data_IF_616296480134
#
_entry.id   IF_616296480134
#
_cell.length_a   1.000
_cell.length_b   1.000
_cell.length_c   1.000
_cell.angle_alpha   90.00
_cell.angle_beta   90.00
_cell.angle_gamma   90.00
#
_symmetry.space_group_name_H-M   'P 1'
#
loop_
_entity.id
_entity.type
_entity.pdbx_description
1 polymer ?
#
# COMPACT_ATOMS: atom_id res chain seq x y z
N UNK A 1 7.55 -31.79 -65.84
CA UNK A 1 7.60 -30.44 -65.00
C UNK A 1 7.80 -30.85 -63.69
N UNK A 2 8.39 -31.22 -62.43
CA UNK A 2 7.90 -31.70 -61.03
C UNK A 2 7.80 -30.22 -60.24
N UNK A 3 7.32 -29.87 -59.60
CA UNK A 3 6.97 -29.13 -58.85
C UNK A 3 7.61 -29.02 -57.66
N UNK A 4 8.09 -28.63 -56.73
CA UNK A 4 8.20 -28.74 -55.56
C UNK A 4 7.95 -28.08 -54.49
N UNK A 5 6.91 -28.15 -53.75
CA UNK A 5 6.02 -27.17 -52.93
C UNK A 5 7.10 -27.47 -51.72
N UNK A 6 7.43 -26.32 -51.41
CA UNK A 6 8.18 -26.12 -50.05
C UNK A 6 6.73 -25.46 -49.04
N UNK A 7 6.55 -26.57 -48.35
CA UNK A 7 5.69 -25.92 -47.00
C UNK A 7 6.34 -25.43 -45.88
N UNK A 8 6.38 -24.30 -45.76
CA UNK A 8 7.12 -23.24 -44.63
C UNK A 8 6.03 -23.38 -43.73
N UNK A 9 6.47 -24.52 -42.70
CA UNK A 9 5.89 -24.33 -41.30
C UNK A 9 6.34 -23.33 -40.90
N UNK A 10 5.84 -22.40 -40.36
CA UNK A 10 5.32 -21.25 -39.62
C UNK A 10 5.09 -21.64 -38.22
N UNK A 11 6.15 -22.59 -37.74
CA UNK A 11 5.63 -22.66 -36.12
C UNK A 11 5.37 -21.13 -35.64
N UNK A 12 4.54 -20.66 -35.32
CA UNK A 12 3.75 -19.42 -33.78
C UNK A 12 4.98 -19.72 -32.47
N UNK A 13 6.03 -18.92 -32.67
CA UNK A 13 6.37 -19.03 -31.40
C UNK A 13 5.78 -18.05 -30.69
N UNK A 14 5.21 -18.37 -29.48
CA UNK A 14 4.51 -18.48 -28.25
C UNK A 14 5.52 -17.26 -27.91
N UNK A 15 5.71 -16.23 -28.11
CA UNK A 15 6.21 -15.20 -27.02
C UNK A 15 5.40 -15.35 -25.57
N UNK A 16 5.89 -16.11 -24.81
CA UNK A 16 4.93 -16.12 -23.07
C UNK A 16 6.14 -14.60 -23.20
N UNK A 17 5.31 -12.99 -22.86
CA UNK A 17 6.42 -12.29 -22.68
C UNK A 17 5.95 -12.74 -21.01
N UNK A 18 6.80 -13.26 -19.98
CA UNK A 18 7.25 -13.36 -18.93
C UNK A 18 6.61 -12.29 -17.84
N UNK A 19 5.93 -12.45 -17.19
CA UNK A 19 5.26 -11.67 -16.40
C UNK A 19 6.11 -11.07 -15.50
N UNK A 20 6.86 -10.30 -15.59
CA UNK A 20 8.51 -9.84 -15.01
C UNK A 20 7.99 -9.05 -14.00
N UNK A 21 6.42 -8.92 -14.03
CA UNK A 21 6.63 -7.42 -12.48
C UNK A 21 7.08 -7.88 -11.44
N UNK A 22 8.13 -6.80 -10.71
CA UNK A 22 8.75 -7.61 -9.40
C UNK A 22 9.19 -6.22 -8.95
N UNK A 23 9.13 -5.67 -7.75
CA UNK A 23 9.01 -4.33 -6.74
C UNK A 23 10.83 -5.27 -6.15
N UNK A 24 12.06 -4.69 -6.06
CA UNK A 24 13.36 -4.98 -5.39
C UNK A 24 14.02 -3.71 -4.52
N UNK A 25 14.61 -4.08 -3.81
CA UNK A 25 15.87 -3.05 -2.91
C UNK A 25 17.00 -3.62 -3.68
N UNK A 26 17.40 -1.99 -3.75
CA UNK A 26 19.29 -2.46 -3.64
C UNK A 26 19.82 -1.21 -3.26
N UNK A 27 20.77 -2.24 -2.22
CA UNK A 27 21.82 -0.71 -1.44
C UNK A 27 22.93 -0.87 -1.55
N UNK A 28 23.45 0.34 -1.22
CA UNK A 28 24.79 0.85 -1.59
C UNK A 28 25.48 0.75 -0.37
N UNK A 29 25.13 -0.02 0.30
CA UNK A 29 25.95 -0.80 1.61
C UNK A 29 25.19 -1.71 2.24
N UNK A 30 25.97 -2.67 3.62
CA UNK A 30 25.67 -3.29 4.12
C UNK A 30 24.71 -3.38 4.99
N UNK A 31 24.90 -2.24 5.71
CA UNK A 31 24.08 -1.98 6.24
C UNK A 31 22.45 -1.05 5.89
N UNK A 32 22.64 -1.26 4.49
CA UNK A 32 21.17 -0.50 4.28
C UNK A 32 21.03 0.59 4.59
N UNK A 33 21.96 1.57 4.45
CA UNK A 33 21.32 3.07 5.20
C UNK A 33 21.13 3.55 4.12
N UNK A 34 21.62 3.35 2.88
CA UNK A 34 20.51 4.01 1.31
C UNK A 34 20.58 2.82 0.24
N UNK A 35 19.16 2.50 0.25
CA UNK A 35 18.51 1.89 -0.83
C UNK A 35 18.01 2.68 -1.60
N UNK A 36 18.21 1.81 -3.33
CA UNK A 36 17.19 2.27 -4.06
C UNK A 36 15.94 1.41 -3.96
N UNK A 37 14.51 1.43 -4.02
CA UNK A 37 13.98 0.60 -4.75
C UNK A 37 13.11 0.49 -5.81
N UNK A 38 13.04 -0.69 -6.97
CA UNK A 38 13.44 -0.68 -7.90
C UNK A 38 11.70 -1.14 -8.70
N UNK A 39 11.46 -0.48 -9.55
CA UNK A 39 10.18 -1.13 -10.46
C UNK A 39 10.85 -1.96 -11.23
N UNK A 40 11.01 -3.46 -11.55
CA UNK A 40 11.16 -4.42 -12.65
C UNK A 40 9.95 -4.66 -13.34
N UNK A 41 10.09 -4.14 -14.85
CA UNK A 41 9.06 -4.54 -15.69
C UNK A 41 9.10 -5.32 -16.74
N UNK A 42 9.86 -6.47 -16.99
CA UNK A 42 10.32 -7.04 -18.02
C UNK A 42 12.00 -6.67 -17.85
N UNK A 43 12.30 -6.49 -19.10
CA UNK A 43 13.68 -5.58 -19.09
C UNK A 43 13.84 -4.19 -18.79
N UNK A 44 13.13 -3.41 -18.31
CA UNK A 44 12.71 -1.92 -17.48
C UNK A 44 12.63 -1.94 -16.55
N UNK A 45 14.20 -1.22 -15.99
CA UNK A 45 14.11 -1.10 -14.60
C UNK A 45 14.13 0.55 -14.64
N UNK A 46 13.36 0.86 -13.28
CA UNK A 46 12.89 2.18 -13.14
C UNK A 46 13.59 2.26 -11.27
N UNK A 47 13.98 3.29 -10.74
CA UNK A 47 13.88 3.65 -9.40
C UNK A 47 12.93 4.16 -8.78
N UNK A 48 12.13 3.65 -8.11
CA UNK A 48 10.57 3.85 -7.90
C UNK A 48 11.03 5.34 -6.48
N UNK A 49 12.02 4.62 -5.59
CA UNK A 49 12.25 5.77 -4.51
C UNK A 49 13.46 5.65 -4.36
N UNK A 50 14.49 6.79 -4.36
CA UNK A 50 15.78 6.85 -4.08
C UNK A 50 16.75 6.94 -2.25
N UNK A 51 18.07 6.59 -1.75
CA UNK A 51 18.56 6.61 -0.96
C UNK A 51 17.49 6.50 0.28
N UNK A 52 16.47 5.67 0.33
CA UNK A 52 15.66 4.83 1.67
C UNK A 52 16.44 3.97 2.60
N UNK A 53 16.16 4.26 3.67
CA UNK A 53 17.15 3.27 4.47
C UNK A 53 16.23 2.19 4.93
N UNK A 54 16.65 1.12 4.55
CA UNK A 54 15.91 -0.64 5.25
C UNK A 54 14.62 -0.66 4.94
N UNK A 55 14.39 -0.42 3.16
CA UNK A 55 13.04 -0.47 3.09
C UNK A 55 13.00 -2.09 3.15
N UNK A 56 11.04 -2.11 3.81
CA UNK A 56 10.47 -3.49 4.19
C UNK A 56 9.28 -3.81 2.56
N UNK A 57 9.75 -4.55 1.81
CA UNK A 57 8.92 -4.81 0.41
C UNK A 57 8.24 -6.41 0.90
N UNK A 58 7.15 -6.01 0.88
CA UNK A 58 5.85 -7.18 0.81
C UNK A 58 5.19 -7.64 -0.42
N UNK A 59 5.18 -8.53 -1.10
CA UNK A 59 3.79 -8.97 -2.63
C UNK A 59 2.97 -8.74 -1.40
N UNK A 60 1.53 -8.12 -1.75
CA UNK A 60 0.56 -8.48 -1.40
C UNK A 60 -0.46 -8.71 -1.84
N UNK A 61 -0.38 -8.60 -3.57
CA UNK A 61 -1.12 -9.38 -4.31
C UNK A 61 -0.40 -9.51 -5.24
N UNK A 62 -1.49 -10.55 -6.61
CA UNK A 62 -0.43 -10.93 -7.68
C UNK A 62 0.34 -9.78 -8.49
N UNK A 63 -0.73 -8.34 -8.30
CA UNK A 63 0.34 -7.18 -8.83
C UNK A 63 0.39 -6.07 -8.29
N UNK A 64 -0.04 -6.23 -6.80
CA UNK A 64 0.51 -5.10 -5.91
C UNK A 64 1.54 -5.53 -4.86
N UNK A 65 2.63 -5.16 -4.71
CA UNK A 65 3.72 -4.62 -3.29
C UNK A 65 3.58 -3.62 -2.64
N UNK A 66 3.21 -3.99 -1.27
CA UNK A 66 3.39 -2.74 -0.13
C UNK A 66 4.72 -2.34 0.39
N UNK A 67 5.79 -1.27 0.37
CA UNK A 67 7.12 -0.79 0.77
C UNK A 67 6.69 0.03 1.57
N UNK A 68 6.94 -0.36 2.49
CA UNK A 68 7.46 0.76 4.08
C UNK A 68 8.69 1.04 3.77
N UNK A 69 9.30 2.26 3.44
CA UNK A 69 10.45 2.95 3.38
C UNK A 69 10.33 3.93 4.63
N UNK A 70 11.38 4.15 4.82
CA UNK A 70 12.25 5.23 6.36
C UNK A 70 12.63 6.24 5.46
N UNK A 71 12.90 7.18 5.59
CA UNK A 71 14.16 8.23 5.41
C UNK A 71 14.70 9.44 6.43
N UNK A 72 15.11 8.55 7.62
CA UNK A 72 15.34 9.01 8.98
C UNK A 72 13.87 9.23 9.98
N UNK A 73 14.02 9.78 11.03
CA UNK A 73 13.27 9.89 12.44
C UNK A 73 12.74 11.66 12.04
N UNK A 74 11.28 11.71 11.56
CA UNK A 74 10.45 10.96 11.82
C UNK A 74 10.15 10.64 10.61
N UNK A 75 10.34 9.81 9.35
CA UNK A 75 10.19 9.37 8.35
C UNK A 75 9.30 8.14 8.25
N UNK A 76 8.07 8.01 7.72
CA UNK A 76 7.79 6.38 7.46
C UNK A 76 6.89 6.93 6.49
N UNK A 77 7.29 6.74 5.27
CA UNK A 77 6.11 6.42 3.91
C UNK A 77 5.96 4.91 3.65
N UNK A 78 4.50 4.71 3.42
CA UNK A 78 3.99 3.24 3.08
C UNK A 78 2.95 3.80 1.57
N UNK A 79 3.89 2.87 0.52
CA UNK A 79 3.68 2.95 -0.54
C UNK A 79 3.44 1.38 -0.91
N UNK A 80 2.03 2.09 -2.14
CA UNK A 80 1.73 0.65 -2.79
C UNK A 80 2.01 0.62 -4.25
N UNK A 81 2.55 -0.19 -5.01
CA UNK A 81 2.72 -0.09 -6.26
C UNK A 81 2.14 -1.56 -6.66
N UNK A 82 1.79 -0.79 -8.08
CA UNK A 82 1.30 -2.42 -9.15
C UNK A 82 2.27 -1.45 -10.28
N UNK A 83 2.36 -2.34 -11.32
CA UNK A 83 2.80 -2.23 -12.40
C UNK A 83 3.26 -0.63 -13.31
N UNK A 84 2.07 0.00 -13.17
CA UNK A 84 1.94 1.49 -13.69
C UNK A 84 1.30 2.32 -12.72
N UNK A 85 1.07 1.76 -11.61
CA UNK A 85 0.20 2.52 -10.40
C UNK A 85 0.91 2.81 -9.27
N UNK A 86 1.26 4.37 -8.74
CA UNK A 86 1.34 4.33 -7.31
C UNK A 86 0.64 4.80 -6.13
N UNK A 87 0.24 4.39 -5.15
CA UNK A 87 -0.32 5.24 -3.94
C UNK A 87 0.37 5.16 -3.07
N UNK A 88 0.26 6.29 -1.65
CA UNK A 88 1.22 6.69 -1.06
C UNK A 88 0.59 7.72 0.16
N UNK A 89 1.15 7.03 1.97
CA UNK A 89 0.44 7.58 2.76
C UNK A 89 1.78 7.34 3.52
N UNK A 90 1.67 8.43 4.89
CA UNK A 90 2.88 8.72 5.74
C UNK A 90 1.81 8.57 7.18
N UNK A 91 0.58 8.36 7.12
CA UNK A 91 -0.47 8.16 8.27
C UNK A 91 -1.31 7.00 8.00
N UNK A 92 -0.83 5.78 7.39
CA UNK A 92 -1.36 4.46 7.18
C UNK A 92 -1.53 3.58 9.09
N UNK A 93 -3.27 3.95 8.88
CA UNK A 93 -3.50 3.13 10.13
C UNK A 93 -3.83 1.87 9.59
N UNK A 94 -4.38 1.15 8.39
CA UNK A 94 -4.61 -0.18 8.60
C UNK A 94 -4.98 -0.24 6.93
N UNK A 95 -4.61 -1.16 5.97
CA UNK A 95 -5.22 -1.77 4.92
C UNK A 95 -5.74 -3.17 4.58
N UNK A 96 -6.89 -3.33 3.54
CA UNK A 96 -7.72 -4.56 3.57
C UNK A 96 -6.70 -5.05 1.93
N UNK A 97 -6.79 -6.00 1.48
CA UNK A 97 -5.87 -6.11 0.28
C UNK A 97 -6.73 -6.97 -0.71
N UNK A 98 -7.73 -7.45 0.18
CA UNK A 98 -8.92 -7.81 -1.24
C UNK A 98 -10.02 -6.84 -1.09
N UNK A 99 -10.52 -5.97 -0.51
CA UNK A 99 -11.04 -4.71 -1.39
C UNK A 99 -10.61 -3.75 -1.69
N UNK A 100 -8.58 -3.64 -1.51
CA UNK A 100 -8.12 -2.77 -1.91
C UNK A 100 -8.26 -1.43 -0.76
N UNK A 101 -8.83 -1.57 0.16
CA UNK A 101 -9.38 -0.36 0.78
C UNK A 101 -7.59 0.27 2.17
N UNK A 102 -7.92 1.50 1.75
CA UNK A 102 -6.98 1.70 2.76
C UNK A 102 -7.57 3.02 3.91
N UNK A 103 -7.01 2.44 4.77
CA UNK A 103 -7.60 3.63 5.89
C UNK A 103 -6.52 4.88 6.87
N UNK A 104 -6.52 5.80 6.10
CA UNK A 104 -5.44 7.18 6.63
C UNK A 104 -5.71 7.91 7.74
N UNK A 105 -4.71 8.29 8.28
CA UNK A 105 -5.57 9.83 9.07
C UNK A 105 -4.90 10.81 8.15
N UNK A 106 -5.52 11.96 8.52
CA UNK A 106 -3.84 13.50 8.29
C UNK A 106 -5.07 14.08 9.78
N UNK A 107 -3.25 14.08 10.51
CA UNK A 107 -3.34 14.79 11.84
C UNK A 107 -3.98 15.62 12.00
N UNK A 108 -3.10 16.90 10.83
CA UNK A 108 -3.31 17.95 10.93
C UNK A 108 -4.95 18.68 10.40
N UNK A 109 -5.21 17.95 9.99
CA UNK A 109 -7.04 18.17 8.86
C UNK A 109 -7.78 17.51 10.79
N UNK A 110 -7.28 16.66 11.66
CA UNK A 110 -7.97 15.90 12.89
C UNK A 110 -8.94 14.72 12.01
N UNK A 111 -8.43 14.42 11.09
CA UNK A 111 -9.54 13.33 10.55
C UNK A 111 -9.27 11.76 10.21
N UNK A 112 -9.54 10.92 9.59
CA UNK A 112 -9.65 9.66 9.20
C UNK A 112 -10.27 9.55 7.79
N UNK A 113 -9.69 8.72 6.98
CA UNK A 113 -10.36 9.16 5.49
C UNK A 113 -10.01 7.38 5.65
N UNK A 114 -11.10 7.04 4.75
CA UNK A 114 -11.19 5.85 3.62
C UNK A 114 -10.77 5.80 2.15
N UNK A 115 -9.93 5.23 1.43
CA UNK A 115 -9.76 5.48 0.25
C UNK A 115 -9.84 3.64 -0.53
N UNK A 116 -9.84 3.87 -1.65
CA UNK A 116 -9.69 2.45 -2.53
C UNK A 116 -8.09 2.92 -3.04
N UNK A 117 -7.49 1.46 -3.10
CA UNK A 117 -6.13 1.47 -3.08
C UNK A 117 -6.00 2.75 -4.72
N UNK A 118 -4.85 3.22 -5.37
CA UNK A 118 -4.97 4.07 -6.44
C UNK A 118 -6.38 4.84 -7.02
N UNK A 119 -6.43 5.01 -5.74
CA UNK A 119 -7.72 6.43 -5.75
C UNK A 119 -7.68 7.56 -5.41
N UNK A 120 -7.53 8.82 -5.72
CA UNK A 120 -7.57 10.03 -5.11
C UNK A 120 -8.89 10.29 -4.22
N UNK A 121 -9.92 9.49 -4.34
CA UNK A 121 -11.27 9.82 -3.88
C UNK A 121 -11.19 9.59 -2.14
N UNK A 122 -11.27 10.16 -1.32
CA UNK A 122 -10.79 9.94 -0.56
C UNK A 122 -12.45 10.03 0.83
N UNK A 123 -13.20 9.21 1.75
CA UNK A 123 -13.82 9.06 1.99
C UNK A 123 -13.71 9.53 3.64
N UNK A 124 -14.56 10.77 4.13
CA UNK A 124 -14.16 11.10 5.44
C UNK A 124 -14.98 9.81 6.35
N UNK A 125 -14.25 9.48 7.35
CA UNK A 125 -15.08 8.38 8.70
C UNK A 125 -15.45 8.71 9.40
N UNK A 126 -14.05 9.64 10.14
CA UNK A 126 -14.06 10.15 11.63
C UNK A 126 -13.90 11.63 11.57
N UNK A 127 -14.62 12.31 12.65
CA UNK A 127 -13.78 13.51 12.50
C UNK A 127 -13.28 13.83 13.96
N UNK A 128 -11.93 13.67 14.19
CA UNK A 128 -11.13 13.59 15.50
C UNK A 128 -11.19 15.20 16.34
N UNK A 129 -11.74 15.71 15.65
CA UNK A 129 -12.25 17.35 16.32
C UNK A 129 -13.36 17.36 16.95
N UNK A 130 -14.01 16.35 17.26
CA UNK A 130 -15.17 16.16 18.03
C UNK A 130 -14.84 15.34 19.29
N UNK A 131 -15.88 16.06 21.02
CA UNK A 131 -15.21 15.57 22.21
C UNK A 131 -14.84 13.78 22.39
N UNK A 132 -15.47 13.28 21.62
CA UNK A 132 -15.75 11.54 22.37
C UNK A 132 -13.66 11.02 21.59
N UNK A 133 -13.03 12.19 20.80
CA UNK A 133 -11.78 11.85 20.39
C UNK A 133 -10.86 12.77 21.76
N UNK A 134 -11.18 13.47 22.59
CA UNK A 134 -10.54 13.92 23.29
C UNK A 134 -9.46 13.42 24.27
N UNK A 135 -9.66 11.80 24.44
CA UNK A 135 -9.24 10.97 25.10
C UNK A 135 -8.06 10.27 24.75
N UNK A 136 -7.80 10.97 23.11
CA UNK A 136 -6.42 10.93 22.64
C UNK A 136 -4.91 11.19 23.17
N UNK A 137 -4.10 10.86 23.12
CA UNK A 137 -2.85 11.34 23.75
C UNK A 137 -2.27 12.16 22.10
N UNK A 138 -2.28 11.59 21.44
CA UNK A 138 -1.42 11.95 19.99
C UNK A 138 -2.37 12.70 19.53
N UNK A 139 -1.67 14.49 19.94
CA UNK A 139 -2.65 15.44 18.76
C UNK A 139 -2.23 15.90 17.43
N UNK A 140 -0.56 15.20 17.82
CA UNK A 140 -0.04 15.48 16.40
C UNK A 140 0.31 14.31 15.37
N UNK A 141 0.02 13.30 15.86
CA UNK A 141 0.26 12.35 15.11
C UNK A 141 -1.17 11.38 15.36
N UNK A 142 -2.24 11.16 15.11
CA UNK A 142 -3.12 10.50 15.31
C UNK A 142 -3.13 9.21 14.71
N UNK A 143 -2.52 8.82 13.49
CA UNK A 143 -2.17 7.11 13.10
C UNK A 143 -1.63 6.70 14.29
N UNK A 144 -0.61 6.68 14.86
CA UNK A 144 0.00 6.05 15.72
C UNK A 144 -1.14 5.55 17.09
N UNK A 145 -1.85 6.03 17.60
CA UNK A 145 -3.11 5.86 18.65
C UNK A 145 -3.83 4.51 17.35
N UNK A 146 -4.29 4.47 16.80
CA UNK A 146 -5.16 3.30 15.80
C UNK A 146 -4.26 2.63 14.97
N UNK A 147 -2.76 2.54 14.62
CA UNK A 147 -2.35 1.70 13.41
C UNK A 147 -1.80 0.46 14.09
N UNK A 148 -1.18 -0.29 15.59
CA UNK A 148 -1.00 -1.18 16.02
C UNK A 148 -2.14 -2.06 16.11
N UNK A 149 -4.08 -1.50 16.50
CA UNK A 149 -4.92 -2.70 16.71
C UNK A 149 -6.04 -2.71 15.87
N UNK A 150 -5.86 -1.84 14.99
CA UNK A 150 -6.72 -1.78 13.93
C UNK A 150 -6.60 -2.64 12.70
N UNK A 151 -8.34 -3.26 12.60
CA UNK A 151 -7.98 -4.63 11.54
C UNK A 151 -9.40 -4.45 10.95
N UNK A 152 -8.90 -5.36 9.50
CA UNK A 152 -10.42 -5.46 8.80
C UNK A 152 -10.79 -7.13 9.37
N UNK A 153 -12.29 -7.15 9.58
CA UNK A 153 -12.51 -8.50 9.27
C UNK A 153 -13.15 -9.19 8.42
N UNK A 154 -13.22 -10.70 8.79
CA UNK A 154 -13.77 -10.91 6.91
C UNK A 154 -14.81 -10.93 6.69
N UNK A 155 -15.57 -9.84 6.75
CA UNK A 155 -16.40 -9.27 5.69
C UNK A 155 -15.70 -7.73 5.38
N UNK A 156 -14.95 -7.53 5.55
CA UNK A 156 -14.26 -6.21 5.00
C UNK A 156 -15.04 -5.00 5.94
N UNK A 157 -15.97 -5.14 7.15
CA UNK A 157 -15.60 -4.05 7.88
C UNK A 157 -14.54 -3.76 8.98
N UNK A 158 -14.23 -2.27 9.01
CA UNK A 158 -13.08 -2.18 9.92
C UNK A 158 -13.49 -2.14 11.25
N UNK A 159 -12.76 -2.93 12.16
CA UNK A 159 -12.42 -2.39 13.43
C UNK A 159 -11.57 -1.18 13.90
N UNK A 160 -12.16 -0.17 14.14
CA UNK A 160 -10.97 0.83 13.74
C UNK A 160 -10.62 1.02 15.71
N UNK A 161 -9.85 0.41 16.32
CA UNK A 161 -9.40 0.64 17.62
C UNK A 161 -8.24 1.36 17.91
N UNK A 162 -8.21 2.58 18.82
CA UNK A 162 -7.29 3.74 19.52
C UNK A 162 -6.82 2.66 20.83
N UNK A 163 -5.45 2.69 21.07
CA UNK A 163 -4.83 2.24 22.03
C UNK A 163 -3.76 3.12 22.78
N UNK A 164 -3.83 2.63 24.07
CA UNK A 164 -2.27 3.64 24.45
C UNK A 164 -1.76 2.53 25.54
N UNK A 165 -0.54 2.22 24.80
CA UNK A 165 0.50 1.11 25.31
C UNK A 165 -0.59 -0.09 26.12
N UNK A 166 -1.63 -0.94 24.68
CA UNK A 166 -2.40 -2.06 24.78
C UNK A 166 -3.30 -1.45 25.71
N UNK A 167 -3.53 -0.52 26.88
CA UNK A 167 -4.86 0.08 27.02
C UNK A 167 -5.94 0.67 25.67
N UNK A 168 -7.17 -0.26 25.93
CA UNK A 168 -8.33 0.45 24.61
C UNK A 168 -8.60 1.63 25.10
N UNK A 169 -8.51 2.64 24.39
CA UNK A 169 -9.40 4.12 24.63
C UNK A 169 -10.69 3.56 23.99
N UNK A 170 -10.76 3.51 22.71
CA UNK A 170 -11.50 3.76 21.95
C UNK A 170 -11.67 2.39 20.67
N UNK A 171 -12.82 2.02 20.66
CA UNK A 171 -13.68 0.84 19.60
C UNK A 171 -14.60 1.27 18.50
N UNK A 172 -14.41 1.27 17.43
CA UNK A 172 -15.83 1.30 16.63
C UNK A 172 -15.61 0.71 15.26
N UNK A 173 -16.88 0.08 14.85
CA UNK A 173 -16.76 -0.86 14.20
C UNK A 173 -17.43 0.01 12.61
N UNK A 174 -16.96 -0.11 11.82
CA UNK A 174 -17.46 0.49 10.31
C UNK A 174 -17.59 -0.37 9.37
N UNK A 175 -19.39 -0.57 8.93
CA UNK A 175 -19.12 -1.29 8.05
C UNK A 175 -18.71 -0.53 6.36
N UNK A 176 -18.01 -1.30 5.58
CA UNK A 176 -17.90 -1.29 4.46
C UNK A 176 -17.36 0.68 4.40
N UNK A 177 -15.89 0.40 5.09
CA UNK A 177 -15.49 2.01 4.86
C UNK A 177 -15.01 2.73 3.17
N UNK A 178 -14.92 1.98 2.42
CA UNK A 178 -14.49 2.27 0.81
C UNK A 178 -15.57 1.94 0.35
N UNK A 179 -16.80 1.58 0.77
CA UNK A 179 -18.19 1.30 0.09
C UNK A 179 -17.91 0.40 -0.98
N UNK A 180 -19.33 -0.74 -1.07
CA UNK A 180 -19.24 -1.45 -2.53
C UNK A 180 -18.64 -1.25 -3.42
N UNK A 181 -17.45 -2.15 -4.29
CA UNK A 181 -16.96 -2.09 -5.54
C UNK A 181 -18.74 -2.14 -6.51
N UNK A 182 -19.07 -0.87 -6.95
CA UNK A 182 -19.95 -0.88 -8.03
C UNK A 182 -18.87 -1.86 -9.20
N UNK A 183 -20.22 -3.23 -9.67
CA UNK A 183 -19.74 -4.28 -10.54
C UNK A 183 -19.84 -3.81 -11.85
#
# INVERSE_FOLDING_TARGET
MRVTIYFLFFLPFKIYASDNFNIISQCNNEYETSCDVLRLNGVKKNIILAGVRSPIIKKISDDVFYVLSSCGSPCVGHYFFDRNKEDYTNELIVFDINSGCIIESDSAGKKIYAKRMFSNNRRTLINLSKIEFDILSSKMNYYSDFNEMSYFDKAGNLNLIANDYEKILLKKKIINPCGSVKK
#
